data_IF_786205583109
#
_entry.id   IF_786205583109
#
_cell.length_a   1.000
_cell.length_b   1.000
_cell.length_c   1.000
_cell.angle_alpha   90.00
_cell.angle_beta   90.00
_cell.angle_gamma   90.00
#
_symmetry.space_group_name_H-M   'P 1'
#
loop_
_entity.id
_entity.type
_entity.pdbx_description
1 polymer ?
#
# COMPACT_ATOMS: atom_id res chain seq x y z
N UNK A 1 27.51 30.26 35.79
CA UNK A 1 28.34 28.49 35.89
C UNK A 1 27.33 27.82 35.93
N UNK A 2 26.41 27.18 35.53
CA UNK A 2 25.48 26.70 35.57
C UNK A 2 26.33 25.15 36.67
N UNK A 3 25.86 24.97 37.97
CA UNK A 3 25.94 23.89 38.61
C UNK A 3 25.69 22.90 38.23
N UNK A 4 26.38 21.94 37.91
CA UNK A 4 26.52 20.49 37.51
C UNK A 4 25.61 19.64 38.68
N UNK A 5 24.33 19.47 38.77
CA UNK A 5 23.52 18.82 39.61
C UNK A 5 24.46 17.20 39.26
N UNK A 6 25.00 16.56 40.11
CA UNK A 6 25.54 15.64 40.44
C UNK A 6 24.42 14.25 40.62
N UNK A 7 24.17 13.32 39.31
CA UNK A 7 23.68 12.32 39.21
C UNK A 7 23.46 11.49 40.28
N UNK A 8 22.22 10.97 40.58
CA UNK A 8 22.05 10.04 41.56
C UNK A 8 22.31 8.85 41.58
N UNK A 9 23.30 7.97 42.17
CA UNK A 9 22.84 6.73 41.81
C UNK A 9 21.82 5.66 41.95
N UNK A 10 21.52 4.96 41.33
CA UNK A 10 20.56 3.46 41.63
C UNK A 10 20.86 2.87 41.26
N UNK A 11 20.45 1.41 42.35
CA UNK A 11 20.99 0.13 42.22
C UNK A 11 19.51 -0.47 42.39
N UNK A 12 19.63 -1.21 41.26
CA UNK A 12 18.38 -2.22 40.71
C UNK A 12 18.79 -3.75 40.08
N UNK A 13 18.05 -4.82 40.57
CA UNK A 13 18.27 -6.16 39.84
C UNK A 13 17.83 -6.21 38.47
N UNK A 14 18.51 -6.52 37.03
CA UNK A 14 17.61 -6.35 36.00
C UNK A 14 18.08 -8.28 35.95
N UNK A 15 17.10 -8.83 35.04
CA UNK A 15 17.21 -10.34 34.40
C UNK A 15 18.74 -9.62 33.79
N UNK A 16 18.91 -11.31 34.11
CA UNK A 16 20.02 -11.41 33.16
C UNK A 16 20.28 -11.35 31.88
N UNK A 17 19.30 -11.71 30.72
CA UNK A 17 18.98 -11.44 29.68
C UNK A 17 18.43 -10.31 29.22
N UNK A 18 18.29 -9.33 30.28
CA UNK A 18 17.61 -7.78 29.74
C UNK A 18 19.23 -7.19 30.03
N UNK A 19 20.06 -7.89 31.22
CA UNK A 19 21.23 -6.89 31.25
C UNK A 19 22.31 -7.33 29.83
N UNK A 20 21.79 -8.42 29.39
CA UNK A 20 23.07 -9.00 28.07
C UNK A 20 22.67 -7.86 26.91
N UNK A 21 21.45 -7.72 27.11
CA UNK A 21 20.63 -6.67 25.76
C UNK A 21 21.20 -5.17 26.25
N UNK A 22 21.89 -4.60 27.18
CA UNK A 22 21.99 -3.77 27.40
C UNK A 22 23.25 -3.57 26.86
N UNK A 23 24.09 -4.43 27.56
CA UNK A 23 25.49 -4.98 27.13
C UNK A 23 25.75 -4.36 25.74
N UNK A 24 24.98 -5.19 24.79
CA UNK A 24 25.52 -5.30 23.46
C UNK A 24 24.80 -3.88 23.02
N UNK A 25 23.64 -3.66 23.13
CA UNK A 25 23.16 -2.33 22.75
C UNK A 25 24.37 -1.28 23.19
N UNK A 26 24.65 -1.17 23.98
CA UNK A 26 25.58 -0.24 24.54
C UNK A 26 26.83 0.04 23.73
N UNK A 27 27.61 -1.49 23.67
CA UNK A 27 28.68 -1.68 23.51
C UNK A 27 28.51 -1.08 21.45
N UNK A 28 27.70 -1.80 20.92
CA UNK A 28 27.24 -1.66 19.42
C UNK A 28 26.91 0.11 19.10
N UNK A 29 26.61 0.94 20.03
CA UNK A 29 26.77 2.57 19.79
C UNK A 29 28.21 3.30 20.61
N UNK A 30 29.05 2.40 21.07
CA UNK A 30 30.28 3.23 22.20
C UNK A 30 29.66 3.93 23.09
N UNK A 31 28.29 3.66 23.56
CA UNK A 31 28.01 4.28 24.97
C UNK A 31 28.03 3.50 26.18
N UNK A 32 28.10 4.18 27.14
CA UNK A 32 28.47 3.61 28.27
C UNK A 32 26.44 3.04 29.05
N UNK A 33 26.55 2.32 29.46
CA UNK A 33 25.33 1.53 29.57
C UNK A 33 24.57 2.07 30.62
N UNK A 34 25.22 3.02 31.58
CA UNK A 34 24.33 3.79 32.55
C UNK A 34 23.85 5.08 31.58
N UNK A 35 24.03 5.35 30.61
CA UNK A 35 24.08 6.71 29.62
C UNK A 35 22.53 5.80 28.75
N UNK A 36 22.75 4.87 28.29
CA UNK A 36 21.72 4.12 27.72
C UNK A 36 20.37 3.61 28.68
N UNK A 37 20.82 3.50 30.24
CA UNK A 37 19.87 3.25 31.25
C UNK A 37 19.24 4.51 31.57
N UNK A 38 19.89 5.67 32.02
CA UNK A 38 19.30 6.98 31.98
C UNK A 38 18.30 7.65 31.08
N UNK A 39 18.83 7.29 29.37
CA UNK A 39 18.10 7.91 28.49
C UNK A 39 16.72 6.83 28.36
N UNK A 40 16.88 5.70 28.35
CA UNK A 40 15.82 4.90 28.22
C UNK A 40 14.44 4.81 29.93
N UNK A 41 15.33 4.98 30.63
CA UNK A 41 13.83 5.69 31.76
C UNK A 41 13.72 7.29 31.77
N UNK A 42 14.35 8.45 31.55
CA UNK A 42 13.93 9.40 30.98
C UNK A 42 12.73 9.05 29.94
N UNK A 43 12.99 8.55 28.86
CA UNK A 43 11.88 8.14 27.68
C UNK A 43 10.80 7.49 27.79
N UNK A 44 10.72 6.92 28.83
CA UNK A 44 9.62 5.83 29.03
C UNK A 44 8.78 6.84 30.58
N UNK A 45 10.00 7.25 31.27
CA UNK A 45 8.63 8.72 32.15
C UNK A 45 8.45 9.66 31.54
N UNK A 46 8.56 9.95 29.46
CA UNK A 46 8.61 11.05 29.46
C UNK A 46 6.65 11.29 28.88
N UNK A 47 6.09 12.08 29.21
CA UNK A 47 4.53 11.91 28.73
C UNK A 47 4.53 12.34 27.20
N UNK A 48 5.73 13.15 26.62
CA UNK A 48 5.38 13.30 25.37
C UNK A 48 6.18 12.21 24.30
N UNK A 49 6.73 10.73 25.04
CA UNK A 49 7.09 9.81 24.52
C UNK A 49 6.10 8.86 23.47
N UNK A 50 5.02 8.85 24.48
CA UNK A 50 3.69 8.09 23.85
C UNK A 50 3.20 8.82 22.85
N UNK A 51 2.82 9.99 22.90
CA UNK A 51 2.00 11.20 22.52
C UNK A 51 2.60 11.14 20.96
N UNK A 52 3.92 11.33 20.98
CA UNK A 52 4.89 11.61 19.99
C UNK A 52 4.67 10.32 18.76
N UNK A 53 4.91 9.16 19.51
CA UNK A 53 4.80 7.88 18.81
C UNK A 53 3.67 7.81 18.02
N UNK A 54 2.12 7.94 18.94
CA UNK A 54 0.97 8.09 18.02
C UNK A 54 0.44 9.18 17.19
N UNK A 55 1.20 10.00 17.39
CA UNK A 55 1.09 11.13 16.32
C UNK A 55 1.84 10.79 15.20
N UNK A 56 2.84 10.03 15.12
CA UNK A 56 3.31 9.64 13.97
C UNK A 56 2.65 8.55 13.02
N UNK A 57 2.02 7.68 13.94
CA UNK A 57 1.57 6.61 13.56
C UNK A 57 -0.03 7.04 12.65
N UNK A 58 -1.04 8.16 13.80
CA UNK A 58 -1.98 9.18 12.76
C UNK A 58 -1.58 9.20 11.43
N UNK A 59 -0.51 10.61 11.34
CA UNK A 59 0.25 10.88 10.16
C UNK A 59 0.39 9.88 9.58
N UNK A 60 0.70 8.92 9.59
CA UNK A 60 1.65 7.46 8.20
C UNK A 60 -0.18 6.89 8.39
N UNK A 61 -1.34 6.85 9.16
CA UNK A 61 -2.51 5.86 8.51
C UNK A 61 -3.33 7.48 7.62
N UNK A 62 -2.65 8.91 8.20
CA UNK A 62 -3.60 9.87 6.92
C UNK A 62 -2.77 9.82 5.91
N UNK A 63 -2.02 9.57 5.63
CA UNK A 63 -1.44 9.73 4.21
C UNK A 63 -1.41 8.26 3.73
N UNK A 64 -1.91 7.39 4.49
CA UNK A 64 -2.45 5.88 3.69
C UNK A 64 -3.52 6.17 3.25
N UNK A 65 -4.88 6.91 3.95
CA UNK A 65 -6.29 6.80 3.72
C UNK A 65 -6.09 8.02 2.40
N UNK A 66 -5.22 9.31 2.39
CA UNK A 66 -5.05 10.01 0.85
C UNK A 66 -4.68 9.05 -0.13
N UNK A 67 -3.72 8.07 0.31
CA UNK A 67 -2.88 7.66 -1.19
C UNK A 67 -4.59 6.59 -1.46
N UNK A 68 -5.06 5.91 -0.72
CA UNK A 68 -6.42 5.29 -1.15
C UNK A 68 -7.00 5.70 -1.80
N UNK A 69 -7.55 6.81 -1.47
CA UNK A 69 -8.54 7.91 -1.88
C UNK A 69 -8.51 7.99 -3.25
N UNK A 70 -6.88 8.68 -3.39
CA UNK A 70 -6.34 8.61 -4.91
C UNK A 70 -6.37 7.48 -5.96
N UNK A 71 -6.41 6.25 -4.91
CA UNK A 71 -5.88 5.03 -6.24
C UNK A 71 -7.33 4.75 -6.50
N UNK A 72 -8.33 4.82 -5.58
CA UNK A 72 -10.01 4.81 -5.80
C UNK A 72 -10.41 5.60 -7.27
N UNK A 73 -10.08 7.08 -7.27
CA UNK A 73 -10.26 7.89 -7.79
C UNK A 73 -9.95 6.90 -9.21
N UNK A 74 -8.73 6.83 -9.20
CA UNK A 74 -7.45 7.04 -11.08
C UNK A 74 -8.04 4.77 -10.96
N UNK A 75 -8.97 4.40 -10.34
CA UNK A 75 -9.78 2.93 -10.77
C UNK A 75 -10.72 3.13 -11.52
N UNK A 76 -11.68 3.84 -10.87
CA UNK A 76 -12.80 4.42 -11.29
C UNK A 76 -12.40 5.27 -12.47
N UNK A 77 -11.64 6.81 -12.96
CA UNK A 77 -11.13 6.97 -14.24
C UNK A 77 -10.86 5.93 -15.08
N UNK A 78 -10.25 4.58 -14.69
CA UNK A 78 -9.90 3.54 -15.87
C UNK A 78 -10.63 2.88 -16.15
N UNK A 79 -11.74 2.75 -14.70
CA UNK A 79 -12.77 1.33 -15.66
C UNK A 79 -13.89 2.22 -16.17
N UNK A 80 -13.90 3.40 -16.34
CA UNK A 80 -15.02 4.41 -16.68
C UNK A 80 -14.52 4.43 -18.32
N UNK A 81 -13.32 5.10 -18.80
CA UNK A 81 -12.39 4.54 -19.65
C UNK A 81 -12.51 3.92 -20.25
N UNK A 82 -12.34 2.25 -20.01
CA UNK A 82 -12.21 1.48 -20.19
C UNK A 82 -13.90 0.93 -21.00
N UNK A 83 -14.86 1.51 -20.41
CA UNK A 83 -16.00 0.96 -20.69
C UNK A 83 -16.72 1.82 -21.90
N UNK A 84 -15.84 3.48 -21.71
CA UNK A 84 -16.35 4.28 -22.83
C UNK A 84 -15.71 3.55 -24.27
N UNK A 85 -14.10 2.73 -24.02
CA UNK A 85 -13.32 2.31 -25.14
C UNK A 85 -14.68 0.83 -25.69
N UNK A 86 -14.54 0.01 -24.84
CA UNK A 86 -15.28 -1.48 -25.48
C UNK A 86 -16.76 -0.63 -25.98
N UNK A 87 -17.36 0.32 -25.81
CA UNK A 87 -18.57 0.45 -26.60
C UNK A 87 -18.19 1.15 -27.78
N UNK A 88 -17.34 2.65 -28.15
CA UNK A 88 -16.99 2.72 -28.98
C UNK A 88 -16.14 1.73 -29.65
N UNK A 89 -15.30 1.01 -29.72
CA UNK A 89 -14.74 -0.13 -30.51
C UNK A 89 -16.15 -1.20 -30.82
N UNK A 90 -16.70 -1.86 -29.79
CA UNK A 90 -18.21 -2.25 -30.36
C UNK A 90 -19.28 -1.69 -31.05
N UNK A 91 -19.25 -0.23 -31.05
CA UNK A 91 -19.68 0.69 -32.23
C UNK A 91 -19.23 0.82 -33.90
N UNK A 92 -17.46 0.74 -33.59
CA UNK A 92 -16.92 0.87 -34.68
C UNK A 92 -17.51 0.25 -35.69
N UNK A 93 -17.96 0.76 -36.96
CA UNK A 93 -18.33 -0.10 -38.16
C UNK A 93 -17.61 0.34 -39.34
N UNK A 94 -16.75 -0.06 -40.19
CA UNK A 94 -16.53 0.12 -41.41
C UNK A 94 -17.24 1.21 -42.12
N UNK A 95 -17.18 1.71 -43.20
CA UNK A 95 -18.27 2.84 -43.61
C UNK A 95 -18.71 1.80 -44.98
N UNK A 96 -20.65 1.53 -44.41
CA UNK A 96 -21.08 1.12 -44.36
C UNK A 96 -22.30 1.79 -45.74
N UNK A 97 -22.83 1.15 -47.04
CA UNK A 97 -23.55 2.12 -47.39
C UNK A 97 -25.08 2.03 -46.55
N UNK A 98 -26.01 3.29 -46.40
CA UNK A 98 -26.94 3.35 -45.09
C UNK A 98 -27.98 2.62 -44.82
N UNK A 99 -28.35 1.84 -45.66
CA UNK A 99 -28.75 0.37 -44.90
C UNK A 99 -28.42 -0.46 -43.86
N UNK A 100 -26.87 -0.83 -44.33
CA UNK A 100 -26.15 -1.53 -43.49
C UNK A 100 -25.64 -0.83 -42.64
N UNK A 101 -24.92 0.26 -42.59
CA UNK A 101 -24.77 1.19 -41.26
C UNK A 101 -25.60 1.15 -40.52
N UNK A 102 -26.95 1.26 -40.36
CA UNK A 102 -28.26 1.31 -39.58
C UNK A 102 -28.13 0.00 -38.97
N UNK A 103 -28.43 -1.05 -40.14
CA UNK A 103 -28.24 -2.20 -39.05
C UNK A 103 -27.35 -2.56 -38.02
N UNK A 104 -25.62 -2.35 -38.46
CA UNK A 104 -24.42 -2.56 -37.76
C UNK A 104 -24.70 -1.55 -36.63
N UNK A 105 -25.37 -0.47 -36.71
CA UNK A 105 -25.64 0.26 -35.65
C UNK A 105 -26.32 -0.68 -34.39
N UNK A 106 -27.74 -1.41 -34.81
CA UNK A 106 -28.43 -1.69 -34.37
C UNK A 106 -27.82 -3.06 -33.06
N UNK A 107 -27.01 -3.76 -34.56
CA UNK A 107 -26.43 -4.72 -33.31
C UNK A 107 -25.02 -4.64 -32.76
N UNK A 108 -24.69 -2.96 -32.26
CA UNK A 108 -23.68 -3.04 -31.35
C UNK A 108 -24.34 -2.73 -30.10
N UNK A 109 -25.43 -2.87 -29.92
CA UNK A 109 -25.98 -3.03 -28.25
C UNK A 109 -26.08 -4.17 -28.36
N UNK A 110 -26.89 -5.48 -29.12
CA UNK A 110 -26.45 -6.87 -28.85
C UNK A 110 -24.98 -7.12 -28.64
N UNK A 111 -24.42 -7.16 -29.58
CA UNK A 111 -22.48 -7.22 -29.08
C UNK A 111 -21.98 -6.75 -27.23
N UNK A 112 -22.76 -5.42 -27.02
CA UNK A 112 -22.51 -5.26 -25.79
C UNK A 112 -22.58 -6.00 -24.60
N UNK A 113 -23.75 -6.30 -24.75
CA UNK A 113 -24.69 -7.28 -23.45
C UNK A 113 -24.41 -8.10 -23.80
N UNK A 114 -24.19 -9.05 -25.07
CA UNK A 114 -23.28 -10.34 -25.03
C UNK A 114 -21.74 -9.91 -23.92
N UNK A 115 -20.53 -9.35 -24.69
CA UNK A 115 -19.88 -8.79 -24.22
C UNK A 115 -20.23 -8.72 -22.28
N UNK A 116 -20.59 -7.96 -21.83
CA UNK A 116 -21.41 -7.87 -20.40
C UNK A 116 -21.57 -9.25 -19.74
N UNK A 117 -22.68 -10.02 -20.47
CA UNK A 117 -22.71 -11.44 -19.84
C UNK A 117 -21.79 -12.29 -19.61
N UNK A 118 -20.24 -12.24 -21.10
CA UNK A 118 -19.70 -13.64 -21.24
C UNK A 118 -18.11 -12.71 -20.05
N UNK A 119 -18.35 -11.55 -20.01
CA UNK A 119 -17.29 -11.18 -18.43
C UNK A 119 -18.24 -11.48 -17.38
N UNK A 120 -19.44 -11.21 -17.08
CA UNK A 120 -19.98 -11.63 -15.88
C UNK A 120 -19.38 -13.15 -15.31
N UNK A 121 -19.94 -13.74 -16.49
CA UNK A 121 -19.76 -15.23 -16.46
C UNK A 121 -18.21 -15.68 -15.81
N UNK A 122 -17.12 -15.42 -16.86
CA UNK A 122 -16.25 -15.09 -16.09
C UNK A 122 -15.47 -14.36 -14.98
N UNK A 123 -15.84 -13.67 -14.37
CA UNK A 123 -15.85 -13.31 -13.24
C UNK A 123 -16.14 -13.80 -12.04
N UNK A 124 -17.37 -14.66 -12.41
CA UNK A 124 -17.93 -15.76 -11.42
C UNK A 124 -17.65 -16.91 -11.45
N UNK A 125 -16.89 -17.70 -12.32
CA UNK A 125 -16.46 -18.93 -12.53
C UNK A 125 -14.83 -19.10 -13.02
N UNK A 126 -14.03 -18.15 -13.64
CA UNK A 126 -12.69 -18.23 -14.51
C UNK A 126 -11.80 -17.84 -13.38
N UNK A 127 -10.45 -18.74 -13.82
CA UNK A 127 -9.37 -18.04 -13.01
C UNK A 127 -9.45 -16.65 -13.49
N UNK A 128 -8.48 -16.05 -11.56
CA UNK A 128 -8.28 -14.58 -12.76
C UNK A 128 -7.35 -14.23 -13.56
N UNK A 129 -7.70 -13.06 -14.94
CA UNK A 129 -7.10 -12.73 -15.47
C UNK A 129 -5.49 -12.80 -15.38
N UNK A 130 -4.99 -12.09 -14.51
CA UNK A 130 -3.82 -12.35 -13.97
C UNK A 130 -3.21 -14.02 -14.25
N UNK A 131 -3.79 -14.77 -14.07
CA UNK A 131 -3.39 -16.05 -13.52
C UNK A 131 -3.39 -16.90 -14.87
N UNK A 132 -3.20 -16.23 -15.82
CA UNK A 132 -3.71 -16.34 -17.57
C UNK A 132 -2.13 -15.48 -17.97
N UNK A 133 -1.76 -14.56 -17.53
CA UNK A 133 -0.62 -14.28 -18.04
C UNK A 133 0.32 -14.22 -17.16
N UNK A 134 0.13 -14.95 -16.54
CA UNK A 134 2.03 -15.46 -15.91
C UNK A 134 2.25 -15.89 -16.70
N UNK A 135 3.82 -15.56 -17.08
CA UNK A 135 5.18 -16.36 -17.62
C UNK A 135 5.20 -16.61 -19.05
N UNK A 136 5.48 -15.75 -19.80
CA UNK A 136 6.16 -15.86 -21.05
C UNK A 136 7.24 -14.92 -20.90
N UNK A 137 8.21 -14.49 -19.77
CA UNK A 137 9.18 -14.26 -20.23
C UNK A 137 10.59 -15.10 -19.74
N UNK A 138 10.52 -16.21 -20.51
CA UNK A 138 12.03 -16.42 -20.44
C UNK A 138 12.80 -16.26 -20.36
N UNK A 139 13.79 -15.89 -20.41
CA UNK A 139 15.27 -15.37 -19.66
C UNK A 139 15.62 -15.21 -20.77
N UNK A 140 15.76 -14.67 -22.14
CA UNK A 140 16.83 -14.69 -22.46
C UNK A 140 18.57 -14.04 -22.28
N UNK A 141 19.31 -15.62 -21.44
CA UNK A 141 20.51 -15.46 -21.31
C UNK A 141 21.25 -16.48 -22.18
N UNK A 142 21.48 -16.40 -23.17
CA UNK A 142 22.73 -17.27 -24.12
C UNK A 142 23.98 -16.48 -25.06
#
# INVERSE_FOLDING_TARGET
MATSRKKTKISVYLDPEVMQMLADFSARRDRSQSMVAEAAIASFLSPDDAERREAVLARRLDQIDRRITRLERDVGISVESLAVFIRFWLATTPALPEPAAKAARAKAGERYEAFISALGRRLAQGPKLRQEVSEDVEDEET
#
